data_IF_457666370626
#
_entry.id   IF_457666370626
#
_cell.length_a   1.000
_cell.length_b   1.000
_cell.length_c   1.000
_cell.angle_alpha   90.00
_cell.angle_beta   90.00
_cell.angle_gamma   90.00
#
_symmetry.space_group_name_H-M   'P 1'
#
loop_
_entity.id
_entity.type
_entity.pdbx_description
1 polymer ?
#
# COMPACT_ATOMS: atom_id res chain seq x y z
N UNK A 1 54.39 -4.45 -61.93
CA UNK A 1 52.66 -4.36 -61.34
C UNK A 1 52.07 -5.22 -61.39
N UNK A 2 51.89 -6.47 -61.10
CA UNK A 2 51.21 -7.51 -60.78
C UNK A 2 49.69 -7.55 -60.25
N UNK A 3 48.43 -7.61 -61.00
CA UNK A 3 47.19 -7.56 -60.81
C UNK A 3 46.28 -8.15 -59.79
N UNK A 4 47.26 -9.40 -59.06
CA UNK A 4 47.03 -10.21 -58.07
C UNK A 4 46.82 -9.61 -56.45
N UNK A 5 47.54 -8.19 -56.29
CA UNK A 5 47.55 -7.78 -54.89
C UNK A 5 46.68 -6.98 -54.27
N UNK A 6 46.19 -6.17 -55.61
CA UNK A 6 45.22 -5.07 -55.31
C UNK A 6 43.67 -5.94 -54.80
N UNK A 7 43.96 -6.79 -55.04
CA UNK A 7 42.28 -7.38 -54.59
C UNK A 7 41.93 -8.16 -53.06
N UNK A 8 42.84 -8.55 -52.72
CA UNK A 8 43.26 -9.03 -51.17
C UNK A 8 43.41 -7.86 -50.10
N UNK A 9 43.57 -6.84 -50.23
CA UNK A 9 43.92 -5.55 -49.76
C UNK A 9 42.01 -4.83 -49.65
N UNK A 10 41.53 -5.03 -50.51
CA UNK A 10 40.02 -4.17 -50.65
C UNK A 10 39.07 -5.36 -49.89
N UNK A 11 39.86 -6.38 -49.39
CA UNK A 11 38.26 -6.97 -49.45
C UNK A 11 38.98 -7.43 -47.67
N UNK A 12 40.09 -7.57 -47.08
CA UNK A 12 39.97 -7.65 -45.72
C UNK A 12 39.84 -5.96 -45.34
N UNK A 13 39.50 -5.19 -45.72
CA UNK A 13 38.83 -3.47 -45.23
C UNK A 13 37.47 -3.70 -45.27
N UNK A 14 36.64 -4.21 -46.35
CA UNK A 14 35.17 -4.65 -46.47
C UNK A 14 35.04 -5.13 -44.92
N UNK A 15 35.95 -6.00 -44.24
CA UNK A 15 35.53 -6.91 -43.36
C UNK A 15 35.98 -6.40 -42.24
N UNK A 16 36.74 -5.66 -41.97
CA UNK A 16 36.99 -4.90 -40.60
C UNK A 16 35.60 -3.77 -40.34
N UNK A 17 35.19 -3.05 -41.39
CA UNK A 17 34.32 -1.79 -41.55
C UNK A 17 32.74 -2.74 -41.46
N UNK A 18 32.58 -3.80 -41.94
CA UNK A 18 31.32 -4.15 -40.95
C UNK A 18 31.57 -4.69 -39.75
N UNK A 19 32.19 -5.50 -38.91
CA UNK A 19 32.67 -5.53 -37.86
C UNK A 19 32.37 -4.66 -37.06
N UNK A 20 32.95 -3.33 -37.14
CA UNK A 20 32.50 -2.29 -36.24
C UNK A 20 31.37 -2.12 -36.26
N UNK A 21 30.94 -1.85 -38.04
CA UNK A 21 28.80 -1.80 -37.62
C UNK A 21 28.34 -2.13 -36.74
N UNK A 22 28.62 -3.88 -37.00
CA UNK A 22 28.11 -4.53 -36.03
C UNK A 22 28.15 -4.43 -34.46
N UNK A 23 29.37 -4.28 -34.28
CA UNK A 23 29.88 -3.77 -32.65
C UNK A 23 28.56 -2.40 -32.56
N UNK A 24 28.87 -1.76 -33.08
CA UNK A 24 28.38 -0.23 -32.96
C UNK A 24 26.88 -0.26 -32.98
N UNK A 25 26.23 -1.00 -33.83
CA UNK A 25 25.04 -1.69 -33.76
C UNK A 25 24.57 -2.35 -32.28
N UNK A 26 24.85 -3.11 -32.17
CA UNK A 26 25.02 -4.16 -30.31
C UNK A 26 24.99 -3.10 -29.56
N UNK A 27 26.05 -2.65 -29.40
CA UNK A 27 26.34 -1.24 -28.24
C UNK A 27 25.12 -0.05 -28.28
N UNK A 28 24.52 0.20 -29.21
CA UNK A 28 23.50 1.02 -29.09
C UNK A 28 22.10 0.16 -29.08
N UNK A 29 22.01 -1.06 -28.97
CA UNK A 29 20.66 -1.75 -28.55
C UNK A 29 20.51 -2.18 -27.38
N UNK A 30 21.94 -2.04 -26.31
CA UNK A 30 22.12 -2.43 -25.25
C UNK A 30 21.59 -1.78 -24.18
N UNK A 31 21.54 -0.04 -24.73
CA UNK A 31 20.75 1.15 -23.81
C UNK A 31 19.40 1.49 -24.03
N UNK A 32 19.23 0.90 -25.20
CA UNK A 32 17.23 0.87 -25.24
C UNK A 32 16.84 -0.36 -24.81
N UNK A 33 17.92 -1.60 -24.43
CA UNK A 33 17.22 -2.95 -24.03
C UNK A 33 16.83 -2.44 -22.45
N UNK A 34 17.84 -2.23 -21.44
CA UNK A 34 18.46 -1.40 -20.57
C UNK A 34 16.94 -0.89 -20.23
N UNK A 35 16.63 0.69 -20.72
CA UNK A 35 15.50 1.49 -20.74
C UNK A 35 14.04 1.01 -20.58
N UNK A 36 14.16 -0.16 -22.15
CA UNK A 36 12.82 -0.67 -22.13
C UNK A 36 12.41 -1.85 -21.23
N UNK A 37 13.36 -3.06 -20.43
CA UNK A 37 12.82 -3.10 -19.26
C UNK A 37 13.08 -2.32 -17.94
N UNK A 38 13.54 -0.78 -17.88
CA UNK A 38 13.12 -0.42 -17.12
C UNK A 38 11.72 0.35 -17.32
N UNK A 39 11.12 0.78 -18.33
CA UNK A 39 9.73 0.92 -18.43
C UNK A 39 8.87 0.01 -18.09
N UNK A 40 8.93 -1.05 -19.11
CA UNK A 40 7.83 -2.05 -18.26
C UNK A 40 7.83 -2.61 -17.04
N UNK A 41 8.70 -2.57 -16.62
CA UNK A 41 8.83 -2.62 -15.07
C UNK A 41 8.20 -1.30 -14.00
N UNK A 42 8.83 -0.35 -14.38
CA UNK A 42 7.74 0.79 -14.03
C UNK A 42 6.31 1.15 -13.74
N UNK A 43 5.80 0.44 -15.68
CA UNK A 43 4.52 0.39 -16.21
C UNK A 43 4.06 -0.27 -15.04
N UNK A 44 4.31 -1.78 -15.07
CA UNK A 44 3.89 -2.86 -14.15
C UNK A 44 4.22 -2.45 -12.87
N UNK A 45 4.54 -1.82 -12.68
CA UNK A 45 4.95 -1.50 -10.86
C UNK A 45 3.48 0.18 -10.55
N UNK A 46 3.38 0.54 -11.71
CA UNK A 46 2.55 1.40 -11.69
C UNK A 46 0.85 0.83 -12.06
N UNK A 47 0.70 -0.16 -12.72
CA UNK A 47 -0.58 -0.47 -13.00
C UNK A 47 -0.90 -1.85 -11.66
N UNK A 48 0.30 -1.91 -11.13
CA UNK A 48 0.00 -2.87 -9.62
C UNK A 48 -0.32 -1.87 -8.27
N UNK A 49 0.33 -0.10 -8.45
CA UNK A 49 0.47 0.81 -7.09
C UNK A 49 -1.83 0.89 -7.68
N UNK A 50 -1.99 1.29 -8.68
CA UNK A 50 -3.15 1.71 -9.14
C UNK A 50 -4.26 0.28 -9.02
N UNK A 51 -4.01 -0.74 -9.64
CA UNK A 51 -4.62 -2.07 -8.77
C UNK A 51 -4.93 -2.12 -7.54
N UNK A 52 -4.26 -2.08 -6.54
CA UNK A 52 -4.42 -1.66 -5.00
C UNK A 52 -5.70 -0.90 -4.96
N UNK A 53 -5.66 0.38 -5.44
CA UNK A 53 -6.91 1.08 -4.98
C UNK A 53 -8.20 0.83 -5.99
N UNK A 54 -8.12 0.27 -6.73
CA UNK A 54 -9.59 -0.44 -7.19
C UNK A 54 -10.38 -1.10 -6.17
N UNK A 55 -11.66 -1.04 -6.51
CA UNK A 55 -13.29 -1.13 -6.02
C UNK A 55 -13.05 -3.01 -6.06
N UNK A 56 -12.16 -3.56 -7.37
CA UNK A 56 -12.25 -4.77 -7.48
C UNK A 56 -11.44 -5.46 -6.62
N UNK A 57 -9.98 -5.28 -6.46
CA UNK A 57 -9.02 -5.34 -5.46
C UNK A 57 -9.38 -5.24 -4.11
N UNK A 58 -10.06 -4.06 -3.49
CA UNK A 58 -10.52 -3.94 -2.52
C UNK A 58 -11.67 -4.91 -1.72
N UNK A 59 -12.31 -4.98 -3.11
CA UNK A 59 -13.33 -6.02 -2.47
C UNK A 59 -13.01 -7.33 -2.49
N UNK A 60 -12.12 -8.39 -3.38
CA UNK A 60 -11.42 -8.85 -3.11
C UNK A 60 -10.95 -9.40 -1.66
N UNK A 61 -10.11 -8.47 -1.02
CA UNK A 61 -9.82 -7.98 -0.22
C UNK A 61 -10.91 -8.29 1.00
N UNK A 62 -11.75 -7.61 0.79
CA UNK A 62 -12.84 -7.70 1.99
C UNK A 62 -13.45 -8.85 1.72
N UNK A 63 -13.42 -10.22 0.80
CA UNK A 63 -14.19 -11.27 0.68
C UNK A 63 -12.92 -11.93 1.29
N UNK A 64 -11.52 -11.96 1.13
CA UNK A 64 -10.40 -12.63 1.76
C UNK A 64 -10.33 -12.46 3.28
N UNK A 65 -10.40 -10.93 3.33
CA UNK A 65 -10.72 -11.06 4.76
C UNK A 65 -11.44 -11.50 6.01
N UNK A 66 -12.34 -11.59 5.28
CA UNK A 66 -14.07 -11.87 5.93
C UNK A 66 -13.89 -13.38 6.04
N UNK A 67 -12.88 -14.40 4.68
CA UNK A 67 -13.32 -15.50 4.40
C UNK A 67 -11.87 -16.68 5.91
N UNK A 68 -11.18 -15.86 5.65
CA UNK A 68 -10.34 -15.90 6.95
C UNK A 68 -10.73 -16.01 8.42
N UNK A 69 -11.29 -14.87 8.58
CA UNK A 69 -11.77 -14.35 9.78
C UNK A 69 -12.63 -15.54 10.15
N UNK A 70 -14.08 -15.72 9.41
CA UNK A 70 -14.85 -17.06 9.76
C UNK A 70 -14.23 -18.39 9.90
N UNK A 71 -13.15 -18.82 8.90
CA UNK A 71 -12.69 -19.91 9.35
C UNK A 71 -12.67 -20.51 10.59
N UNK A 72 -12.82 -20.19 11.47
CA UNK A 72 -13.18 -20.38 12.86
C UNK A 72 -13.60 -19.18 13.99
N UNK A 73 -14.14 -19.47 15.14
CA UNK A 73 -14.58 -18.72 15.90
C UNK A 73 -13.12 -18.51 16.95
N UNK A 74 -13.70 -17.00 16.81
CA UNK A 74 -12.74 -15.66 17.19
C UNK A 74 -12.88 -15.09 18.66
N UNK A 75 -12.13 -15.72 19.56
CA UNK A 75 -12.29 -15.35 20.94
C UNK A 75 -11.60 -14.33 21.15
N UNK A 76 -11.50 -14.02 22.60
CA UNK A 76 -10.38 -12.58 23.05
C UNK A 76 -8.64 -13.96 23.18
N UNK A 77 -9.17 -15.04 22.84
CA UNK A 77 -7.72 -16.45 22.85
C UNK A 77 -7.76 -16.44 21.98
N UNK A 78 -8.45 -16.62 20.36
CA UNK A 78 -7.84 -16.52 19.40
C UNK A 78 -8.30 -15.56 18.72
N UNK A 79 -8.01 -14.49 18.59
CA UNK A 79 -8.34 -12.78 17.84
C UNK A 79 -7.71 -13.36 16.95
N UNK A 80 -8.64 -12.55 15.43
CA UNK A 80 -7.97 -12.75 14.24
C UNK A 80 -7.09 -11.20 14.03
N UNK A 81 -5.99 -11.17 13.25
CA UNK A 81 -5.27 -10.01 13.23
C UNK A 81 -4.67 -10.20 11.64
N UNK A 82 -4.81 -9.11 10.59
CA UNK A 82 -3.85 -8.90 9.88
C UNK A 82 -3.50 -7.64 9.61
N UNK A 83 -2.11 -7.65 9.48
CA UNK A 83 -1.35 -6.91 8.74
C UNK A 83 -1.38 -6.20 7.81
N UNK A 84 -1.23 -4.07 7.25
CA UNK A 84 -1.76 -4.19 5.98
C UNK A 84 -3.13 -4.57 5.53
N UNK A 85 -4.24 -5.25 5.46
CA UNK A 85 -4.93 -6.13 5.34
C UNK A 85 -5.13 -5.34 3.83
N UNK A 86 -5.23 -4.03 3.02
CA UNK A 86 -5.53 -3.77 1.86
C UNK A 86 -4.74 -3.62 0.71
N UNK A 87 -3.26 -3.85 1.44
CA UNK A 87 -2.30 -3.39 0.92
C UNK A 87 -1.77 -1.72 0.80
N UNK A 88 -2.93 -1.01 1.15
CA UNK A 88 -2.62 0.60 1.02
C UNK A 88 -1.82 1.04 2.25
N UNK A 89 -1.74 0.85 3.29
CA UNK A 89 -1.06 1.39 4.51
C UNK A 89 -0.72 -0.08 5.53
N UNK A 90 0.62 0.48 4.99
CA UNK A 90 1.67 -0.68 5.65
C UNK A 90 1.78 -0.68 7.37
N UNK A 91 1.15 0.28 7.88
CA UNK A 91 1.07 0.67 9.73
C UNK A 91 -0.01 0.26 9.86
N UNK A 92 -0.79 -0.28 9.30
CA UNK A 92 -1.86 -0.95 9.92
C UNK A 92 -2.56 -2.29 10.11
N UNK A 93 -3.63 -2.55 10.72
CA UNK A 93 -3.51 -3.86 11.24
C UNK A 93 -5.12 -3.93 11.33
N UNK A 94 -5.67 -4.91 10.84
CA UNK A 94 -6.96 -5.00 11.14
C UNK A 94 -7.13 -6.01 12.62
N UNK A 95 -8.34 -6.14 13.47
CA UNK A 95 -8.41 -7.35 14.04
C UNK A 95 -10.21 -7.22 15.03
N UNK A 96 -10.16 -8.39 14.63
CA UNK A 96 -11.51 -9.35 15.17
C UNK A 96 -11.89 -10.04 16.38
N UNK A 97 -12.83 -9.95 17.18
CA UNK A 97 -12.98 -11.12 17.71
C UNK A 97 -14.13 -10.91 18.55
N UNK A 98 -14.90 -11.61 19.21
CA UNK A 98 -15.93 -11.71 19.99
C UNK A 98 -15.70 -11.74 21.29
N UNK A 99 -16.89 -11.35 21.95
CA UNK A 99 -16.86 -11.12 23.68
C UNK A 99 -18.56 -11.49 24.10
N UNK A 100 -18.48 -12.59 24.85
CA UNK A 100 -19.72 -12.62 25.61
C UNK A 100 -20.58 -11.83 26.21
N UNK A 101 -19.98 -10.23 26.76
CA UNK A 101 -20.38 -9.84 27.15
C UNK A 101 -20.48 -8.60 26.36
N UNK A 102 -21.16 -7.89 26.21
CA UNK A 102 -20.70 -5.90 25.18
C UNK A 102 -19.57 -5.01 26.47
N UNK A 103 -18.30 -5.00 25.61
CA UNK A 103 -17.67 -4.53 25.95
C UNK A 103 -17.18 -3.48 25.14
N UNK A 104 -16.05 -2.92 25.97
CA UNK A 104 -15.42 -1.72 25.25
C UNK A 104 -13.80 -2.29 24.94
N UNK A 105 -13.00 -1.86 23.86
CA UNK A 105 -11.79 -2.35 23.66
C UNK A 105 -10.52 -0.63 23.42
N UNK A 106 -10.08 -1.20 24.22
CA UNK A 106 -8.88 -0.19 24.18
C UNK A 106 -6.73 -0.73 23.43
N UNK A 107 -6.93 0.06 22.77
CA UNK A 107 -5.52 -0.41 22.24
C UNK A 107 -4.32 0.53 22.72
N UNK A 108 -2.93 0.01 22.68
CA UNK A 108 -1.80 0.42 23.22
C UNK A 108 -0.73 0.32 21.93
N UNK A 109 0.01 1.32 21.02
CA UNK A 109 1.28 0.81 20.14
C UNK A 109 2.30 1.32 20.45
N UNK A 110 3.78 0.61 21.28
CA UNK A 110 4.57 1.02 21.33
C UNK A 110 5.46 1.50 20.38
N UNK A 111 6.50 1.87 20.34
CA UNK A 111 7.73 1.69 19.73
C UNK A 111 8.76 2.20 20.19
N UNK A 112 10.30 2.02 20.28
CA UNK A 112 11.30 2.44 20.68
C UNK A 112 11.47 3.78 20.35
N UNK A 113 11.86 4.64 21.18
CA UNK A 113 11.90 6.00 21.15
C UNK A 113 10.68 6.70 20.86
N UNK A 114 10.10 6.05 20.96
CA UNK A 114 8.35 7.39 20.59
C UNK A 114 7.54 6.61 22.01
N UNK A 115 6.77 8.09 22.17
CA UNK A 115 5.39 7.64 23.23
C UNK A 115 4.68 6.66 22.95
N UNK A 116 4.10 5.91 23.80
CA UNK A 116 3.20 4.92 23.73
C UNK A 116 1.71 5.84 22.89
N UNK A 117 1.19 5.43 22.02
CA UNK A 117 -0.23 5.65 21.42
C UNK A 117 -1.23 4.73 22.21
N UNK A 118 -2.14 5.78 22.81
CA UNK A 118 -3.36 4.77 23.42
C UNK A 118 -4.84 5.49 22.95
N UNK A 119 -5.61 4.64 22.21
CA UNK A 119 -6.90 4.34 21.77
C UNK A 119 -7.77 3.41 22.08
N UNK A 120 -9.23 4.27 22.25
CA UNK A 120 -10.39 3.33 22.22
C UNK A 120 -10.75 3.02 21.03
N UNK A 121 -10.79 1.59 20.69
CA UNK A 121 -11.53 0.86 19.32
C UNK A 121 -13.16 1.57 18.87
N UNK A 122 -13.51 1.61 18.20
CA UNK A 122 -14.20 1.98 17.69
C UNK A 122 -15.22 0.57 16.89
N UNK A 123 -16.15 -0.08 17.73
CA UNK A 123 -16.44 -1.44 17.20
C UNK A 123 -17.89 -1.48 17.08
N UNK A 124 -18.14 -0.32 17.44
CA UNK A 124 -20.27 -0.23 17.56
C UNK A 124 -20.53 0.05 16.14
N UNK A 125 -21.10 -0.19 15.34
CA UNK A 125 -22.13 0.40 14.14
C UNK A 125 -22.87 1.98 14.55
N UNK A 126 -23.45 2.02 15.62
CA UNK A 126 -23.64 3.16 15.79
C UNK A 126 -23.01 4.11 16.16
N UNK A 127 -21.67 3.77 16.96
CA UNK A 127 -20.49 4.89 17.08
C UNK A 127 -19.85 5.33 15.98
N UNK A 128 -20.03 4.07 15.04
CA UNK A 128 -18.61 4.19 13.89
C UNK A 128 -19.68 5.09 12.70
N UNK A 129 -21.33 4.97 13.06
CA UNK A 129 -22.20 5.91 11.82
C UNK A 129 -21.93 7.48 12.19
N UNK A 130 -22.30 7.26 13.47
CA UNK A 130 -21.71 8.79 14.03
C UNK A 130 -20.89 9.73 13.97
N UNK A 131 -19.39 8.60 13.72
CA UNK A 131 -18.20 9.46 13.39
C UNK A 131 -18.01 9.10 11.87
N UNK A 132 -18.98 8.24 10.81
CA UNK A 132 -18.68 8.84 9.59
C UNK A 132 -19.63 9.54 8.90
N UNK A 133 -21.01 10.32 10.09
CA UNK A 133 -21.93 11.39 9.65
C UNK A 133 -21.06 12.89 9.97
N UNK A 134 -20.27 12.69 10.54
CA UNK A 134 -19.57 13.98 11.16
C UNK A 134 -18.51 14.36 10.22
N UNK A 135 -17.46 12.94 10.12
CA UNK A 135 -16.70 13.06 8.59
C UNK A 135 -17.63 13.63 7.15
N UNK A 136 -18.36 13.24 6.92
CA UNK A 136 -19.08 13.62 5.53
C UNK A 136 -19.66 14.84 5.28
N UNK A 137 -20.12 15.78 7.01
CA UNK A 137 -20.54 16.70 7.09
C UNK A 137 -19.49 17.95 6.57
N UNK A 138 -18.25 17.62 6.28
CA UNK A 138 -17.67 18.51 5.79
C UNK A 138 -17.14 18.63 4.36
N UNK A 139 -17.91 17.23 3.60
CA UNK A 139 -17.84 17.03 2.41
C UNK A 139 -19.03 17.39 1.32
N UNK A 140 -19.73 18.58 1.98
CA UNK A 140 -20.40 19.54 0.65
C UNK A 140 -19.79 20.54 -0.12
N UNK A 141 -19.11 20.04 -0.99
CA UNK A 141 -19.21 20.43 -2.33
C UNK A 141 -19.27 22.24 -2.55
N UNK A 142 -19.27 22.92 -1.63
CA UNK A 142 -19.21 24.51 -2.08
C UNK A 142 -17.89 24.98 -1.81
N UNK A 143 -17.51 25.24 -3.37
CA UNK A 143 -15.73 25.71 -2.80
C UNK A 143 -15.32 26.93 -2.55
N UNK A 144 -14.40 27.18 -1.17
CA UNK A 144 -13.55 28.24 -1.04
C UNK A 144 -12.49 27.71 -0.77
N UNK A 145 -11.16 28.59 -1.43
CA UNK A 145 -10.13 28.35 -1.42
C UNK A 145 -9.87 29.64 -0.48
N UNK A 146 -9.03 28.97 0.36
CA UNK A 146 -8.74 30.07 1.42
C UNK A 146 -9.53 30.13 2.63
N UNK A 147 -9.39 29.65 3.61
CA UNK A 147 -10.31 29.88 5.22
C UNK A 147 -9.41 28.56 5.75
N UNK A 148 -9.25 28.41 7.20
CA UNK A 148 -9.71 27.76 7.80
C UNK A 148 -10.50 27.62 8.78
N UNK A 149 -11.54 26.62 7.83
CA UNK A 149 -12.59 26.01 8.73
C UNK A 149 -12.72 24.72 9.53
N UNK A 150 -11.73 24.98 10.78
CA UNK A 150 -12.41 23.81 11.55
C UNK A 150 -13.66 24.18 12.41
N UNK A 151 -14.47 23.45 11.34
CA UNK A 151 -16.01 22.94 12.33
C UNK A 151 -15.55 22.16 12.85
N UNK A 152 -14.90 22.04 13.89
CA UNK A 152 -15.39 21.12 15.44
C UNK A 152 -16.23 20.56 15.75
N UNK A 153 -16.68 19.86 15.00
CA UNK A 153 -18.38 19.30 15.34
C UNK A 153 -17.97 17.87 16.36
N UNK A 154 -17.82 18.15 17.40
CA UNK A 154 -17.42 17.15 18.36
C UNK A 154 -18.78 16.08 18.62
N UNK A 155 -18.91 15.13 18.03
CA UNK A 155 -19.85 14.09 18.47
C UNK A 155 -19.11 13.43 19.45
N UNK A 156 -19.62 13.32 21.00
CA UNK A 156 -19.33 13.14 21.90
C UNK A 156 -20.37 11.77 21.80
N UNK A 157 -19.51 10.73 21.45
CA UNK A 157 -19.81 9.44 21.42
C UNK A 157 -19.13 8.94 23.25
N UNK A 158 -20.48 8.14 23.71
CA UNK A 158 -20.43 7.72 24.79
C UNK A 158 -19.62 6.41 25.02
N UNK A 159 -19.02 6.03 26.27
CA UNK A 159 -18.43 4.46 26.33
C UNK A 159 -19.73 3.31 26.30
N UNK A 160 -20.92 3.75 26.74
CA UNK A 160 -22.01 2.64 26.16
C UNK A 160 -22.18 2.85 24.82
N UNK A 161 -22.12 3.67 24.10
CA UNK A 161 -21.96 3.54 22.25
C UNK A 161 -21.40 3.10 21.80
N UNK A 162 -19.76 2.60 22.09
CA UNK A 162 -19.06 2.15 21.52
C UNK A 162 -18.90 0.51 22.36
N UNK A 163 -19.53 0.51 23.11
CA UNK A 163 -19.49 -1.58 23.76
C UNK A 163 -20.10 -2.01 22.77
N UNK A 164 -19.49 -3.39 22.62
CA UNK A 164 -19.97 -4.22 21.41
C UNK A 164 -19.81 -5.55 22.00
N UNK A 165 -20.62 -6.59 21.42
CA UNK A 165 -20.27 -8.49 21.99
C UNK A 165 -19.16 -8.34 20.31
N UNK A 166 -19.42 -7.65 19.57
CA UNK A 166 -18.37 -7.71 17.68
C UNK A 166 -17.90 -6.79 18.44
N UNK A 167 -16.25 -7.19 18.07
CA UNK A 167 -15.17 -6.00 17.67
C UNK A 167 -14.44 -6.30 16.45
N UNK A 168 -15.23 -5.21 15.51
CA UNK A 168 -14.14 -5.08 14.77
C UNK A 168 -13.37 -3.75 14.17
N UNK A 169 -12.20 -3.69 14.41
CA UNK A 169 -12.13 -2.04 14.36
C UNK A 169 -10.20 -2.26 13.60
N UNK A 170 -9.85 -1.16 12.75
CA UNK A 170 -8.19 -0.69 12.31
C UNK A 170 -8.06 -0.26 13.41
N UNK A 171 -6.68 -0.57 13.75
CA UNK A 171 -5.17 -0.20 14.41
C UNK A 171 -4.62 0.69 13.46
N UNK A 172 -4.46 1.81 13.56
CA UNK A 172 -3.77 2.92 12.15
C UNK A 172 -2.35 3.54 13.49
N UNK A 173 -1.49 3.42 12.48
CA UNK A 173 0.04 3.92 13.14
C UNK A 173 0.93 3.28 14.01
N UNK A 174 0.77 1.68 13.15
CA UNK A 174 1.90 0.55 13.78
C UNK A 174 2.78 1.69 13.36
N UNK A 175 4.12 2.18 14.11
CA UNK A 175 5.15 2.93 13.71
C UNK A 175 5.82 1.40 12.89
N UNK A 176 6.62 1.52 11.74
CA UNK A 176 7.75 0.82 11.18
C UNK A 176 8.49 1.10 11.63
N UNK A 177 9.42 0.03 11.80
CA UNK A 177 10.51 -0.20 12.30
C UNK A 177 11.28 0.26 10.94
N UNK A 178 12.23 1.92 11.62
CA UNK A 178 13.01 2.46 10.19
C UNK A 178 13.99 1.42 10.93
N UNK A 179 14.83 0.69 9.79
CA UNK A 179 15.76 -0.18 10.24
C UNK A 179 16.21 0.72 9.01
N UNK A 180 17.32 1.68 9.62
CA UNK A 180 18.41 2.08 8.80
C UNK A 180 19.38 3.21 9.59
N UNK A 181 20.41 3.15 9.52
CA UNK A 181 21.64 2.91 8.51
C UNK A 181 22.72 1.96 8.67
N UNK A 182 23.34 1.17 8.11
CA UNK A 182 24.09 0.30 8.14
C UNK A 182 25.39 0.87 6.90
N UNK A 183 26.51 0.55 7.13
CA UNK A 183 27.12 2.11 7.62
C UNK A 183 27.74 2.84 6.36
#
# INVERSE_FOLDING_TARGET
MSTAVRSRVFKISAAAVTAAIAIGLCLFSQDDVSASIKERRVERLNAQIENVYTDEYQQMMDTEIADERDAKERTVDSIYTKVNPYGTNTTSMYVYFTTDQASTVSYTVSAEGYPDYTANAITSDEAAAAYREAAAGDADGSGNVGGTSTASQTTTVSSNDIASTEHEFLVLGLIPRSRTPLP
#
